data_IF_312499559402
#
_entry.id   IF_312499559402
#
_cell.length_a   1.000
_cell.length_b   1.000
_cell.length_c   1.000
_cell.angle_alpha   90.00
_cell.angle_beta   90.00
_cell.angle_gamma   90.00
#
_symmetry.space_group_name_H-M   'P 1'
#
loop_
_entity.id
_entity.type
_entity.pdbx_description
1 polymer ?
#
# COMPACT_ATOMS: atom_id res chain seq x y z
N UNK A 1 4.94 21.80 -25.63
CA UNK A 1 5.48 20.79 -25.11
C UNK A 1 4.39 20.26 -23.98
N UNK A 2 5.42 18.91 -24.50
CA UNK A 2 5.16 17.51 -23.46
C UNK A 2 5.00 18.27 -21.81
N UNK A 3 4.56 17.99 -20.99
CA UNK A 3 4.59 18.25 -19.50
C UNK A 3 5.15 16.92 -19.13
N UNK A 4 6.37 17.26 -18.40
CA UNK A 4 7.17 15.77 -17.89
C UNK A 4 6.24 15.47 -17.25
N UNK A 5 5.97 13.91 -16.78
CA UNK A 5 5.25 12.90 -16.28
C UNK A 5 6.04 13.40 -14.90
N UNK A 6 4.79 13.19 -13.87
CA UNK A 6 4.78 13.42 -11.99
C UNK A 6 6.11 12.40 -12.28
N UNK A 7 6.70 12.94 -11.10
CA UNK A 7 7.77 11.71 -10.47
C UNK A 7 6.49 10.81 -9.44
N UNK A 8 7.04 9.30 -9.25
CA UNK A 8 6.69 8.00 -8.69
C UNK A 8 7.52 8.16 -7.44
N UNK A 9 7.27 8.40 -6.38
CA UNK A 9 7.56 7.77 -5.24
C UNK A 9 7.16 6.44 -4.42
N UNK A 10 7.55 5.44 -5.28
CA UNK A 10 7.94 3.98 -4.57
C UNK A 10 8.26 3.65 -3.01
N UNK A 11 7.35 3.61 -2.81
CA UNK A 11 7.81 2.82 -1.10
C UNK A 11 8.20 1.59 -0.92
N UNK A 12 8.81 1.07 0.35
CA UNK A 12 9.30 0.19 0.21
C UNK A 12 9.58 -1.06 -0.86
N UNK A 13 10.66 -0.73 -1.16
CA UNK A 13 11.12 -0.97 -2.43
C UNK A 13 11.89 -2.35 -2.55
N UNK A 14 11.58 -3.27 -2.06
CA UNK A 14 12.08 -4.89 -2.44
C UNK A 14 11.06 -5.60 -3.82
N UNK A 15 10.67 -6.61 -3.85
CA UNK A 15 10.28 -7.06 -4.90
C UNK A 15 9.11 -6.47 -5.77
N UNK A 16 8.08 -6.04 -5.16
CA UNK A 16 6.63 -5.45 -5.19
C UNK A 16 7.31 -3.70 -5.87
N UNK A 17 8.21 -3.26 -4.93
CA UNK A 17 8.53 -1.69 -5.62
C UNK A 17 9.52 -1.67 -6.46
N UNK A 18 10.29 -3.28 -6.54
CA UNK A 18 11.22 -3.07 -7.90
C UNK A 18 10.54 -3.65 -8.91
N UNK A 19 9.73 -3.91 -9.30
CA UNK A 19 8.51 -4.63 -10.30
C UNK A 19 7.66 -3.12 -10.68
N UNK A 20 7.21 -2.24 -9.73
CA UNK A 20 6.70 -1.03 -9.85
C UNK A 20 7.79 -0.07 -11.19
N UNK A 21 8.95 0.34 -10.22
CA UNK A 21 9.85 1.24 -10.61
C UNK A 21 10.34 1.29 -12.06
N UNK A 22 10.97 -0.83 -12.36
CA UNK A 22 10.86 -0.91 -13.37
C UNK A 22 9.90 -0.67 -14.61
N UNK A 23 8.15 -1.02 -14.02
CA UNK A 23 7.36 -0.91 -14.99
C UNK A 23 7.15 1.20 -15.44
N UNK A 24 7.35 1.58 -14.34
CA UNK A 24 7.01 2.91 -14.55
C UNK A 24 8.18 3.45 -15.49
N UNK A 25 9.51 3.37 -15.04
CA UNK A 25 10.88 3.68 -15.83
C UNK A 25 10.96 3.20 -17.52
N UNK A 26 9.85 2.25 -17.63
CA UNK A 26 9.89 1.86 -19.12
C UNK A 26 8.94 2.50 -19.98
N UNK A 27 8.39 3.50 -19.18
CA UNK A 27 7.35 4.55 -19.65
C UNK A 27 8.12 5.45 -19.64
N UNK A 28 9.28 5.78 -19.59
CA UNK A 28 10.03 7.44 -19.12
C UNK A 28 9.53 8.11 -17.34
N UNK A 29 8.73 7.48 -16.62
CA UNK A 29 8.17 7.78 -15.43
C UNK A 29 9.72 7.72 -14.86
N UNK A 30 9.84 9.20 -14.02
CA UNK A 30 11.01 9.27 -13.08
C UNK A 30 10.49 8.66 -11.16
N UNK A 31 11.90 7.38 -11.32
CA UNK A 31 10.74 7.40 -9.97
C UNK A 31 12.04 7.27 -8.84
N UNK A 32 11.64 7.94 -7.94
CA UNK A 32 12.15 8.04 -6.36
C UNK A 32 11.98 7.23 -5.71
N UNK A 33 12.82 6.03 -4.90
CA UNK A 33 12.94 5.14 -4.29
C UNK A 33 12.99 5.43 -2.60
N UNK A 34 11.87 5.12 -2.06
CA UNK A 34 11.89 5.63 -0.46
C UNK A 34 11.64 4.17 0.51
N UNK A 35 12.32 4.29 1.44
CA UNK A 35 12.78 3.06 2.11
C UNK A 35 13.67 3.00 3.23
N UNK A 36 12.94 2.11 4.93
CA UNK A 36 13.64 2.73 5.88
C UNK A 36 14.92 1.77 5.63
N UNK A 37 15.20 0.75 5.11
CA UNK A 37 16.30 0.13 4.84
C UNK A 37 17.29 0.66 3.31
N UNK A 38 18.54 1.66 3.48
CA UNK A 38 18.89 2.06 2.36
C UNK A 38 19.30 0.90 1.30
N UNK A 39 19.36 -0.43 1.64
CA UNK A 39 19.82 -1.72 1.00
C UNK A 39 19.00 -2.07 0.61
N UNK A 40 17.80 -2.04 0.21
CA UNK A 40 16.90 -2.70 0.33
C UNK A 40 16.96 -3.37 -1.17
N UNK A 41 16.54 -4.12 -1.96
CA UNK A 41 16.55 -4.84 -3.44
C UNK A 41 16.39 -3.90 -4.58
N UNK A 42 15.59 -2.75 -4.54
CA UNK A 42 15.04 -1.74 -5.65
C UNK A 42 16.08 -0.59 -5.44
N UNK A 43 16.98 -0.82 -4.56
CA UNK A 43 18.13 0.01 -4.39
C UNK A 43 19.31 -0.08 -5.20
N UNK A 44 19.11 -1.47 -5.77
CA UNK A 44 20.04 -1.51 -7.08
C UNK A 44 19.83 -1.36 -8.33
N UNK A 45 18.44 -0.81 -8.33
CA UNK A 45 18.15 -1.04 -10.27
C UNK A 45 18.15 0.41 -10.84
N UNK A 46 18.70 0.29 -11.94
CA UNK A 46 18.56 1.28 -13.25
C UNK A 46 17.55 1.91 -13.13
N UNK A 47 16.26 1.74 -12.79
CA UNK A 47 15.23 1.81 -12.90
C UNK A 47 14.70 3.20 -12.00
N UNK A 48 15.40 3.18 -10.85
CA UNK A 48 15.30 4.05 -9.71
C UNK A 48 16.37 4.90 -9.95
N UNK A 49 15.36 6.46 -10.30
CA UNK A 49 16.37 7.57 -10.33
C UNK A 49 17.22 8.34 -9.24
N UNK A 50 16.41 8.03 -7.76
CA UNK A 50 17.06 9.04 -6.96
C UNK A 50 16.48 7.92 -5.78
N UNK A 51 17.42 7.99 -4.52
CA UNK A 51 16.96 6.81 -3.07
C UNK A 51 16.68 7.35 -2.09
N UNK A 52 16.18 7.60 -1.14
CA UNK A 52 16.13 8.64 0.32
C UNK A 52 16.08 7.01 1.40
N UNK A 53 16.28 7.23 2.50
CA UNK A 53 16.38 6.46 3.59
C UNK A 53 14.83 7.52 4.31
N UNK A 54 14.15 6.91 4.49
CA UNK A 54 12.99 7.46 5.11
C UNK A 54 12.15 6.51 6.25
N UNK A 55 11.79 7.33 7.71
CA UNK A 55 11.25 6.56 8.49
C UNK A 55 10.31 5.49 7.81
N UNK A 56 10.21 4.71 8.87
CA UNK A 56 9.06 3.55 8.53
C UNK A 56 7.77 3.94 9.34
N UNK A 57 7.05 3.57 8.78
CA UNK A 57 5.56 4.43 9.36
C UNK A 57 4.71 2.93 10.13
N UNK A 58 5.43 1.55 10.37
CA UNK A 58 4.82 1.06 11.50
C UNK A 58 5.51 1.04 12.58
N UNK A 59 6.69 2.17 12.49
CA UNK A 59 7.60 2.47 13.93
C UNK A 59 7.31 4.02 14.14
N UNK A 60 6.92 4.90 13.67
CA UNK A 60 6.41 5.90 13.54
C UNK A 60 6.01 6.83 12.51
N UNK A 61 4.47 6.66 11.96
CA UNK A 61 3.63 7.01 11.36
C UNK A 61 3.53 8.63 10.90
N UNK A 62 3.57 9.48 12.13
CA UNK A 62 4.08 10.79 11.86
C UNK A 62 5.19 10.97 11.38
N UNK A 63 6.00 10.58 11.85
CA UNK A 63 7.44 11.17 11.23
C UNK A 63 8.03 10.85 9.82
N UNK A 64 7.08 9.80 9.40
CA UNK A 64 7.02 9.44 7.77
C UNK A 64 6.28 10.25 7.17
N UNK A 65 5.09 10.62 7.61
CA UNK A 65 3.96 12.20 6.80
C UNK A 65 4.87 13.07 6.87
N UNK A 66 5.56 13.44 7.98
CA UNK A 66 6.30 14.54 8.23
C UNK A 66 7.52 14.79 7.05
N UNK A 67 8.35 13.68 7.04
CA UNK A 67 9.30 13.45 6.31
C UNK A 67 8.92 13.77 4.59
N UNK A 68 7.47 13.00 4.34
CA UNK A 68 6.77 13.56 2.69
C UNK A 68 6.90 14.84 2.87
N UNK A 69 6.12 15.51 3.45
CA UNK A 69 6.03 16.86 3.44
C UNK A 69 6.82 17.72 3.44
N UNK A 70 7.67 17.73 4.23
CA UNK A 70 9.10 18.21 3.93
C UNK A 70 9.73 18.37 2.86
N UNK A 71 10.17 17.19 2.20
CA UNK A 71 10.47 16.35 0.98
C UNK A 71 10.01 16.92 -0.32
N UNK A 72 8.93 16.79 -0.02
CA UNK A 72 7.61 16.54 -1.41
C UNK A 72 8.05 17.73 -2.93
N UNK A 73 8.02 19.05 -2.42
CA UNK A 73 8.34 19.71 -3.09
C UNK A 73 9.86 19.64 -3.82
N UNK A 74 10.82 18.92 -3.12
CA UNK A 74 12.05 18.75 -4.22
C UNK A 74 12.18 17.50 -5.16
N UNK A 75 10.93 16.53 -5.03
CA UNK A 75 10.26 15.95 -6.21
C UNK A 75 9.29 16.51 -7.24
N UNK A 76 9.50 17.25 -7.60
CA UNK A 76 8.40 18.08 -7.96
C UNK A 76 7.32 18.50 -8.12
N UNK A 77 6.45 19.08 -9.31
CA UNK A 77 4.74 19.73 -8.76
C UNK A 77 3.73 17.98 -8.60
N UNK A 78 3.22 18.03 -7.33
CA UNK A 78 2.17 16.55 -6.52
C UNK A 78 3.01 15.42 -7.26
N UNK A 79 3.96 15.22 -6.60
CA UNK A 79 4.29 13.26 -6.78
C UNK A 79 3.33 12.52 -6.71
N UNK A 80 3.18 11.22 -7.43
CA UNK A 80 2.29 10.48 -7.08
C UNK A 80 2.79 9.74 -6.20
N UNK A 81 2.62 8.68 -5.28
CA UNK A 81 2.65 7.83 -4.00
C UNK A 81 2.27 7.00 -4.73
N UNK A 82 3.20 5.53 -4.70
CA UNK A 82 3.20 4.31 -5.07
C UNK A 82 3.37 3.41 -3.59
N UNK A 83 2.90 3.42 -2.38
CA UNK A 83 2.86 1.74 -1.64
C UNK A 83 2.79 1.17 -2.29
N UNK A 84 3.62 -0.18 -1.80
CA UNK A 84 3.85 -1.39 -2.17
C UNK A 84 3.31 -2.46 -1.24
N UNK A 85 2.69 -2.21 -0.09
CA UNK A 85 2.39 -3.27 0.70
C UNK A 85 1.58 -2.54 1.42
N UNK A 86 0.11 -2.96 2.33
CA UNK A 86 -0.81 -2.52 2.81
C UNK A 86 -0.59 -1.60 4.06
N UNK A 87 0.39 -2.25 4.60
CA UNK A 87 0.96 -0.64 6.15
C UNK A 87 1.40 0.54 5.28
N UNK A 88 1.90 0.75 4.44
CA UNK A 88 1.91 1.97 3.57
C UNK A 88 0.64 2.36 2.68
N UNK A 89 0.22 1.89 2.34
CA UNK A 89 -1.14 1.81 1.96
C UNK A 89 -2.16 2.66 2.93
N UNK A 90 -1.92 1.87 4.29
CA UNK A 90 -3.03 2.58 5.12
C UNK A 90 -2.00 3.72 6.09
N UNK A 91 -1.02 3.77 6.18
CA UNK A 91 -0.39 5.13 6.46
C UNK A 91 -0.58 6.33 6.11
N UNK A 92 -0.33 6.09 4.28
CA UNK A 92 -1.02 7.23 3.69
C UNK A 92 -2.35 7.29 3.62
N UNK A 93 -3.56 6.38 3.49
CA UNK A 93 -4.84 6.57 3.84
C UNK A 93 -4.62 7.67 4.56
N UNK A 94 -4.47 7.42 5.92
CA UNK A 94 -4.41 8.13 7.30
C UNK A 94 -4.69 9.34 7.11
N UNK A 95 -3.14 9.69 6.45
CA UNK A 95 -3.34 11.00 6.38
C UNK A 95 -3.46 11.71 5.16
N UNK A 96 -4.24 11.17 4.33
CA UNK A 96 -4.64 11.53 3.17
C UNK A 96 -5.19 12.95 3.10
N UNK A 97 -6.05 13.45 3.80
CA UNK A 97 -6.60 14.92 3.88
C UNK A 97 -4.87 16.09 3.86
N UNK A 98 -4.23 15.00 4.65
CA UNK A 98 -2.50 16.27 4.67
C UNK A 98 -1.43 16.44 3.39
N UNK A 99 -1.85 15.06 3.11
CA UNK A 99 -0.72 14.35 2.06
C UNK A 99 -1.59 15.14 0.47
N UNK A 100 -2.77 14.92 0.24
CA UNK A 100 -2.97 14.93 -1.30
C UNK A 100 -2.97 16.52 -1.74
N UNK A 101 -2.76 17.52 -1.30
CA UNK A 101 -2.17 19.55 -1.66
C UNK A 101 -1.38 18.88 -2.04
N UNK A 102 -0.47 18.47 -1.29
CA UNK A 102 1.12 17.94 -1.96
C UNK A 102 1.79 16.99 -2.83
N UNK A 103 0.38 15.98 -2.87
CA UNK A 103 0.86 14.57 -3.48
C UNK A 103 -0.20 14.07 -4.67
N UNK A 104 -0.05 13.14 -5.41
CA UNK A 104 -1.26 12.40 -6.14
C UNK A 104 -1.53 11.36 -5.38
N UNK A 105 -2.85 10.60 -5.00
CA UNK A 105 -2.93 9.67 -4.09
C UNK A 105 -3.59 8.22 -5.30
N UNK A 106 -3.23 7.40 -5.85
CA UNK A 106 -4.03 6.56 -6.92
C UNK A 106 -4.78 5.60 -6.35
N UNK A 107 -5.40 6.05 -5.04
CA UNK A 107 -6.05 4.74 -4.52
C UNK A 107 -6.91 5.30 -3.10
N UNK A 108 -7.90 4.28 -3.02
CA UNK A 108 -9.21 4.90 -2.58
C UNK A 108 -8.86 5.70 -1.08
N UNK A 109 -9.75 6.19 -0.21
CA UNK A 109 -9.80 6.96 0.73
C UNK A 109 -9.73 5.65 2.18
N UNK A 110 -9.57 6.22 3.26
CA UNK A 110 -8.96 5.21 4.60
C UNK A 110 -10.09 4.24 4.70
N UNK A 111 -11.45 4.82 4.55
CA UNK A 111 -11.98 3.97 5.70
C UNK A 111 -12.37 2.26 4.16
N UNK A 112 -12.12 2.60 2.99
CA UNK A 112 -12.74 1.97 1.86
C UNK A 112 -11.04 0.88 1.77
N UNK A 113 -9.78 1.49 2.51
CA UNK A 113 -9.20 0.37 2.66
C UNK A 113 -8.77 -0.46 3.50
N UNK A 114 -9.27 0.11 5.09
CA UNK A 114 -9.22 -0.04 6.65
C UNK A 114 -10.49 -1.58 6.01
N UNK A 115 -11.67 -1.21 5.43
CA UNK A 115 -12.76 -2.67 4.97
C UNK A 115 -12.08 -3.44 4.09
N UNK A 116 -11.49 -3.40 3.10
CA UNK A 116 -10.64 -4.22 2.39
C UNK A 116 -9.47 -4.98 3.41
N UNK A 117 -8.72 -4.12 3.99
CA UNK A 117 -7.67 -5.39 4.99
C UNK A 117 -8.42 -6.23 5.55
N UNK A 118 -9.98 -5.89 6.28
CA UNK A 118 -10.20 -6.68 7.30
C UNK A 118 -10.80 -8.02 6.56
N UNK A 119 -10.45 -8.86 6.23
CA UNK A 119 -11.32 -9.86 5.66
C UNK A 119 -12.71 -10.45 6.07
N UNK A 120 -12.83 -9.93 7.53
CA UNK A 120 -14.44 -10.11 7.68
C UNK A 120 -15.30 -9.01 6.82
N UNK A 121 -14.98 -7.69 7.02
CA UNK A 121 -15.26 -7.18 6.26
C UNK A 121 -15.37 -7.18 4.79
N UNK A 122 -14.27 -7.20 4.17
CA UNK A 122 -14.46 -7.49 2.93
C UNK A 122 -15.48 -8.83 2.67
N UNK A 123 -15.11 -10.00 2.97
CA UNK A 123 -15.93 -10.51 2.81
C UNK A 123 -17.94 -10.44 3.35
N UNK A 124 -18.16 -10.10 4.14
CA UNK A 124 -19.47 -9.07 4.58
C UNK A 124 -19.97 -8.15 3.52
N UNK A 125 -18.95 -7.29 3.24
CA UNK A 125 -19.24 -6.05 1.90
C UNK A 125 -19.51 -7.02 0.64
N UNK A 126 -18.54 -8.04 0.60
CA UNK A 126 -18.97 -9.17 -0.98
C UNK A 126 -20.14 -9.53 -0.92
N UNK A 127 -20.83 -9.91 -0.11
CA UNK A 127 -21.79 -10.69 -0.32
C UNK A 127 -22.88 -9.58 0.39
N UNK A 128 -22.97 -9.12 0.79
CA UNK A 128 -23.84 -7.50 0.70
C UNK A 128 -23.86 -6.96 -1.03
N UNK A 129 -23.26 -6.81 -0.94
CA UNK A 129 -22.63 -6.49 -2.96
C UNK A 129 -23.11 -7.55 -3.97
N UNK A 130 -23.61 -8.90 -3.66
CA UNK A 130 -24.05 -9.69 -4.03
C UNK A 130 -22.50 -10.40 -5.32
N UNK A 131 -21.16 -10.36 -4.55
CA UNK A 131 -20.19 -10.55 -5.53
C UNK A 131 -19.82 -12.11 -4.79
N UNK A 132 -19.30 -13.25 -5.85
CA UNK A 132 -19.31 -14.33 -5.25
C UNK A 132 -18.03 -14.41 -4.56
N UNK A 133 -18.44 -14.69 -3.71
CA UNK A 133 -17.04 -15.49 -2.18
C UNK A 133 -17.49 -16.88 -1.89
N UNK A 134 -15.80 -17.95 -1.78
CA UNK A 134 -16.03 -18.44 -0.99
C UNK A 134 -16.58 -18.86 0.36
N UNK A 135 -17.41 -19.79 0.35
CA UNK A 135 -18.46 -20.04 1.84
C UNK A 135 -16.93 -20.09 2.58
N UNK A 136 -17.24 -18.96 3.79
CA UNK A 136 -16.81 -18.77 4.89
C UNK A 136 -17.40 -18.72 6.34
N UNK A 137 -16.72 -18.98 7.00
CA UNK A 137 -17.69 -18.88 8.37
C UNK A 137 -16.62 -18.61 9.31
N UNK A 138 -17.75 -17.83 10.41
CA UNK A 138 -16.83 -17.15 11.95
C UNK A 138 -16.54 -18.70 12.52
N UNK A 139 -15.68 -18.14 13.64
CA UNK A 139 -14.66 -19.05 14.09
C UNK A 139 -15.24 -18.60 15.47
N UNK A 140 -16.07 -18.12 15.97
CA UNK A 140 -16.96 -17.39 17.16
C UNK A 140 -17.26 -18.95 17.87
N UNK A 141 -17.44 -20.04 17.32
CA UNK A 141 -17.91 -21.16 18.32
C UNK A 141 -17.47 -22.50 17.33
N UNK A 142 -15.71 -22.70 17.63
CA UNK A 142 -15.30 -24.06 16.41
C UNK A 142 -15.92 -24.89 16.44
N UNK A 143 -16.02 -25.49 17.41
CA UNK A 143 -16.80 -27.01 17.60
C UNK A 143 -17.81 -27.10 16.65
N UNK A 144 -18.83 -26.35 17.00
CA UNK A 144 -20.03 -26.12 16.37
C UNK A 144 -19.79 -25.93 14.50
N UNK A 145 -18.87 -25.12 14.41
CA UNK A 145 -18.27 -24.72 13.45
C UNK A 145 -17.59 -25.61 11.99
N UNK A 146 -17.01 -26.65 13.10
CA UNK A 146 -16.49 -27.60 12.16
C UNK A 146 -16.94 -28.78 11.68
N UNK A 147 -18.47 -28.67 12.57
CA UNK A 147 -19.25 -29.53 11.99
C UNK A 147 -19.80 -29.26 10.23
N UNK A 148 -19.83 -27.74 9.99
CA UNK A 148 -20.55 -27.85 8.67
C UNK A 148 -19.51 -27.06 8.01
N UNK A 149 -18.13 -26.93 8.04
CA UNK A 149 -16.90 -27.10 6.95
C UNK A 149 -17.33 -28.32 5.88
N UNK A 150 -17.29 -28.00 4.75
CA UNK A 150 -16.75 -29.18 4.01
C UNK A 150 -15.21 -29.00 3.86
N UNK A 151 -14.61 -29.89 3.40
CA UNK A 151 -12.99 -30.58 3.19
C UNK A 151 -12.82 -30.20 1.90
N UNK A 152 -11.72 -29.74 1.44
CA UNK A 152 -10.36 -29.08 2.64
C UNK A 152 -11.18 -27.66 2.41
N UNK A 153 -10.85 -27.27 3.75
CA UNK A 153 -10.63 -25.92 3.93
C UNK A 153 -9.36 -24.99 4.37
N UNK A 154 -9.56 -23.43 4.56
CA UNK A 154 -8.42 -23.25 4.61
C UNK A 154 -9.07 -22.07 5.82
N UNK A 155 -8.15 -22.01 6.95
CA UNK A 155 -7.74 -21.20 7.96
C UNK A 155 -6.88 -19.78 7.90
N UNK A 156 -7.64 -18.73 8.14
CA UNK A 156 -6.70 -17.36 8.13
C UNK A 156 -7.25 -16.73 9.10
N UNK A 157 -6.41 -15.62 9.87
CA UNK A 157 -6.58 -14.67 10.24
C UNK A 157 -7.38 -13.63 9.30
N UNK A 158 -8.32 -12.95 10.86
CA UNK A 158 -9.22 -11.45 9.88
C UNK A 158 -8.36 -10.35 9.25
N UNK A 159 -7.16 -10.35 9.82
CA UNK A 159 -6.08 -9.20 10.17
C UNK A 159 -4.90 -10.04 9.77
N UNK A 160 -3.73 -9.13 8.78
CA UNK A 160 -2.16 -9.74 8.90
C UNK A 160 -1.48 -8.91 9.70
N UNK A 161 -1.85 -7.72 10.76
CA UNK A 161 -0.69 -7.09 11.36
C UNK A 161 -1.62 -5.94 11.99
N UNK A 162 -1.69 -5.84 13.09
CA UNK A 162 -2.44 -4.79 13.93
C UNK A 162 -0.87 -3.77 14.36
#
# INVERSE_FOLDING_TARGET
MSSALPAALVFNCHITGLAVARSLASHGVRVVALDPDPRGLGQASRAVAERHACPNPLEDERAFVDFLLERGTAWGDRPVLFPTNDEWVLAVARHRATLEPCFRIPFSEHRVVDAVLDKRQLYRIAAELEIPIPRTYSLDDPEKTAREIRYPAIVKPAEQRR
#
